data_IF_047791466155
#
_entry.id   IF_047791466155
#
_cell.length_a   1.000
_cell.length_b   1.000
_cell.length_c   1.000
_cell.angle_alpha   90.00
_cell.angle_beta   90.00
_cell.angle_gamma   90.00
#
_symmetry.space_group_name_H-M   'P 1'
#
loop_
_entity.id
_entity.type
_entity.pdbx_description
1 polymer ?
#
# COMPACT_ATOMS: atom_id res chain seq x y z
N UNK A 1 0.08 25.70 4.18
CA UNK A 1 -1.46 25.82 4.17
C UNK A 1 -1.39 24.31 3.49
N UNK A 2 -1.96 23.32 4.49
CA UNK A 2 -2.25 21.84 4.38
C UNK A 2 -3.85 21.47 3.56
N UNK A 3 -3.51 21.34 2.61
CA UNK A 3 -4.36 21.07 1.35
C UNK A 3 -5.25 19.57 2.46
N UNK A 4 -6.38 19.58 3.20
CA UNK A 4 -7.13 18.76 3.63
C UNK A 4 -7.74 17.89 2.29
N UNK A 5 -7.59 17.14 1.94
CA UNK A 5 -7.99 16.65 0.71
C UNK A 5 -9.60 15.62 1.54
N UNK A 6 -10.39 16.81 1.05
CA UNK A 6 -11.52 16.09 1.15
C UNK A 6 -12.55 15.61 2.93
N UNK A 7 -13.83 16.14 2.80
CA UNK A 7 -14.85 15.36 3.82
C UNK A 7 -15.34 14.09 3.28
N UNK A 8 -15.46 13.19 4.60
CA UNK A 8 -16.19 11.78 4.50
C UNK A 8 -17.07 11.49 3.48
N UNK A 9 -18.27 12.55 3.24
CA UNK A 9 -19.42 12.46 2.69
C UNK A 9 -19.03 12.22 1.50
N UNK A 10 -17.77 12.92 0.56
CA UNK A 10 -17.58 12.70 -0.68
C UNK A 10 -16.95 11.59 -1.26
N UNK A 11 -16.78 10.30 -0.19
CA UNK A 11 -16.26 9.35 -0.46
C UNK A 11 -17.16 7.80 -1.22
N UNK A 12 -18.42 8.28 -0.79
CA UNK A 12 -18.93 7.01 -1.61
C UNK A 12 -19.95 6.99 -2.81
N UNK A 13 -19.55 8.53 -3.37
CA UNK A 13 -19.78 8.49 -5.04
C UNK A 13 -18.60 7.94 -5.37
N UNK A 14 -17.55 8.64 -5.04
CA UNK A 14 -16.21 8.15 -5.85
C UNK A 14 -16.09 6.73 -5.34
N UNK A 15 -16.29 5.96 -4.52
CA UNK A 15 -16.52 4.23 -4.23
C UNK A 15 -16.77 3.66 -5.51
N UNK A 16 -17.74 4.40 -6.52
CA UNK A 16 -18.46 3.77 -7.39
C UNK A 16 -18.02 4.10 -8.34
N UNK A 17 -17.21 5.06 -8.48
CA UNK A 17 -16.29 5.80 -10.07
C UNK A 17 -15.34 4.59 -9.92
N UNK A 18 -14.39 4.46 -9.08
CA UNK A 18 -13.55 3.53 -8.71
C UNK A 18 -13.43 1.84 -8.41
N UNK A 19 -14.76 1.49 -8.63
CA UNK A 19 -14.77 0.13 -8.51
C UNK A 19 -13.90 -0.97 -9.70
N UNK A 20 -13.72 -1.75 -8.88
CA UNK A 20 -12.22 -2.49 -9.63
C UNK A 20 -12.73 -2.81 -11.27
N UNK A 21 -12.39 -2.42 -12.06
CA UNK A 21 -13.20 -3.22 -13.56
C UNK A 21 -12.90 -4.26 -14.22
N UNK A 22 -11.63 -5.05 -13.74
CA UNK A 22 -11.45 -6.25 -13.81
C UNK A 22 -11.93 -7.29 -12.81
N UNK A 23 -12.58 -8.34 -13.09
CA UNK A 23 -12.40 -9.50 -11.95
C UNK A 23 -11.59 -10.07 -11.58
N UNK A 24 -11.21 -10.61 -10.66
CA UNK A 24 -9.74 -11.38 -10.63
C UNK A 24 -10.02 -12.60 -11.24
N UNK A 25 -9.40 -13.54 -12.02
CA UNK A 25 -9.38 -14.41 -12.96
C UNK A 25 -7.94 -15.82 -12.89
N UNK A 26 -8.53 -16.92 -12.52
CA UNK A 26 -7.23 -17.84 -12.54
C UNK A 26 -7.33 -18.73 -12.86
N UNK A 27 -8.24 -19.00 -14.48
CA UNK A 27 -8.08 -19.35 -15.67
C UNK A 27 -7.00 -19.47 -15.86
N UNK A 28 -5.66 -18.82 -15.77
CA UNK A 28 -4.24 -19.26 -16.50
C UNK A 28 -3.60 -20.13 -15.67
N UNK A 29 -3.70 -20.18 -14.01
CA UNK A 29 -2.98 -20.32 -13.27
C UNK A 29 -2.22 -22.08 -13.26
N UNK A 30 -2.75 -22.60 -14.04
CA UNK A 30 -2.31 -23.81 -14.25
C UNK A 30 -0.95 -23.90 -15.50
N UNK A 31 -1.16 -22.57 -16.23
CA UNK A 31 -0.11 -22.13 -17.15
C UNK A 31 1.16 -21.39 -16.84
N UNK A 32 0.62 -20.55 -15.86
CA UNK A 32 1.93 -19.83 -15.20
C UNK A 32 1.33 -19.24 -13.87
N UNK A 33 2.50 -20.01 -12.99
CA UNK A 33 2.52 -19.61 -11.21
C UNK A 33 1.84 -18.52 -11.00
N UNK A 34 1.27 -17.77 -10.98
CA UNK A 34 0.89 -16.71 -10.26
C UNK A 34 0.06 -17.05 -9.21
N UNK A 35 0.49 -16.32 -8.12
CA UNK A 35 0.34 -16.05 -6.50
C UNK A 35 -1.12 -14.98 -6.85
N UNK A 36 -2.46 -15.87 -6.70
CA UNK A 36 -3.74 -14.97 -6.27
C UNK A 36 -4.24 -15.06 -4.97
N UNK A 37 -4.68 -13.87 -4.40
CA UNK A 37 -4.86 -13.98 -3.20
C UNK A 37 -6.43 -12.54 -2.48
N UNK A 38 -6.50 -12.65 -1.17
CA UNK A 38 -6.86 -11.53 -0.99
C UNK A 38 -6.86 -11.27 0.61
N UNK A 39 -7.00 -9.76 0.62
CA UNK A 39 -7.34 -9.99 2.19
C UNK A 39 -8.22 -8.58 2.49
N UNK A 40 -8.58 -8.54 3.71
CA UNK A 40 -9.16 -7.01 4.40
C UNK A 40 -8.29 -6.34 4.42
N UNK A 41 -9.01 -5.02 3.51
CA UNK A 41 -8.23 -3.59 3.93
C UNK A 41 -8.90 -2.70 5.15
N UNK A 42 -7.80 -2.05 5.76
CA UNK A 42 -8.27 -1.41 7.03
C UNK A 42 -8.36 -0.17 6.52
N UNK A 43 -7.95 0.42 5.26
CA UNK A 43 -7.99 1.42 4.76
C UNK A 43 -9.71 1.47 3.89
N UNK A 44 -9.43 0.55 2.86
CA UNK A 44 -10.73 -0.01 2.01
C UNK A 44 -12.20 -0.05 2.56
N UNK A 45 -11.84 -1.02 4.32
CA UNK A 45 -13.31 -1.26 4.92
C UNK A 45 -13.53 -2.18 3.50
N UNK A 46 -12.95 -3.37 2.68
CA UNK A 46 -13.00 -3.95 1.72
C UNK A 46 -12.00 -4.76 1.49
N UNK A 47 -12.85 -6.32 1.23
CA UNK A 47 -11.35 -7.21 0.75
C UNK A 47 -10.87 -6.67 -0.73
N UNK A 48 -9.83 -6.38 -0.78
CA UNK A 48 -9.18 -6.41 -1.91
C UNK A 48 -7.97 -7.58 -2.26
N UNK A 49 -8.16 -7.62 -3.72
CA UNK A 49 -7.49 -9.00 -4.49
C UNK A 49 -6.73 -8.43 -5.27
N UNK A 50 -5.43 -9.58 -4.96
CA UNK A 50 -4.12 -9.47 -5.87
C UNK A 50 -4.22 -10.23 -6.68
N UNK A 51 -3.49 -10.27 -7.92
CA UNK A 51 -2.94 -11.26 -9.07
C UNK A 51 -1.82 -11.33 -9.04
N UNK A 52 -0.57 -10.91 -8.14
CA UNK A 52 1.14 -10.92 -8.10
C UNK A 52 1.41 -10.97 -6.98
N UNK A 53 2.60 -11.45 -6.63
CA UNK A 53 3.38 -11.21 -5.34
C UNK A 53 4.19 -9.66 -5.51
N UNK A 54 4.28 -9.03 -6.76
CA UNK A 54 4.53 -7.46 -6.87
C UNK A 54 3.22 -6.65 -6.34
N UNK A 55 1.43 -6.98 -6.56
CA UNK A 55 0.50 -6.01 -5.80
C UNK A 55 0.54 -6.59 -4.50
N UNK A 56 0.91 -7.84 -4.14
CA UNK A 56 0.67 -7.92 -2.63
C UNK A 56 1.66 -7.39 -2.21
N UNK A 57 2.21 -7.02 -2.27
CA UNK A 57 3.65 -6.38 -1.26
C UNK A 57 3.02 -5.15 -1.30
N UNK A 58 2.71 -4.41 -2.75
CA UNK A 58 2.35 -2.97 -2.81
C UNK A 58 1.23 -2.58 -1.76
N UNK A 59 0.37 -3.73 -1.95
CA UNK A 59 -1.07 -3.25 -0.95
C UNK A 59 -0.69 -3.00 0.30
N UNK A 60 0.06 -4.45 0.78
CA UNK A 60 0.47 -4.45 2.11
C UNK A 60 1.40 -2.57 2.38
N UNK A 61 2.45 -2.69 1.78
CA UNK A 61 3.08 -1.53 1.62
C UNK A 61 2.04 -0.51 2.12
N UNK A 62 0.99 0.23 1.15
CA UNK A 62 0.12 1.18 1.22
C UNK A 62 -0.69 0.82 2.36
N UNK A 63 -1.16 -0.14 3.02
CA UNK A 63 -1.78 -0.59 4.34
C UNK A 63 -1.03 0.07 5.81
N UNK A 64 0.16 -0.19 5.60
CA UNK A 64 1.47 0.56 6.06
C UNK A 64 1.72 2.01 6.03
N UNK A 65 1.67 2.69 5.09
CA UNK A 65 1.79 3.93 4.83
C UNK A 65 0.48 4.78 5.64
N UNK A 66 0.60 5.61 6.38
CA UNK A 66 0.15 6.31 6.85
C UNK A 66 -0.71 7.63 6.27
N UNK A 67 0.24 8.13 5.44
CA UNK A 67 -0.14 9.13 4.36
C UNK A 67 -1.28 8.47 3.14
N UNK A 68 -1.34 7.32 2.93
CA UNK A 68 -2.41 6.68 2.20
C UNK A 68 -3.51 6.40 3.04
N UNK A 69 -5.05 7.49 2.40
CA UNK A 69 -5.86 7.25 2.96
C UNK A 69 -6.87 6.42 2.11
N UNK A 70 -7.01 5.98 1.13
CA UNK A 70 -7.18 5.44 0.33
C UNK A 70 -6.68 4.71 -1.08
N UNK A 71 -6.83 3.55 -1.30
CA UNK A 71 -6.62 3.21 -2.56
C UNK A 71 -7.25 2.24 -3.49
N UNK A 72 -7.60 2.11 -4.80
CA UNK A 72 -8.43 1.52 -5.63
C UNK A 72 -7.82 0.50 -6.38
N UNK A 73 -8.13 -0.98 -6.54
CA UNK A 73 -7.13 -1.77 -7.49
C UNK A 73 -8.17 -1.88 -8.69
N UNK A 74 -7.62 -1.97 -10.04
CA UNK A 74 -7.48 -2.06 -11.47
C UNK A 74 -8.80 -0.84 -11.32
N UNK A 75 -8.83 0.22 -11.37
CA UNK A 75 -10.22 0.89 -11.03
C UNK A 75 -10.09 1.91 -12.39
N UNK A 76 -9.54 2.00 -13.24
CA UNK A 76 -10.03 3.17 -14.42
C UNK A 76 -9.42 2.18 -15.60
N UNK A 77 -10.38 2.48 -16.71
CA UNK A 77 -10.19 2.26 -18.10
C UNK A 77 -9.48 3.28 -19.16
N UNK A 78 -8.03 3.04 -19.41
CA UNK A 78 -7.40 4.42 -20.02
C UNK A 78 -7.69 3.62 -21.67
N UNK A 79 -7.85 4.59 -22.87
CA UNK A 79 -8.09 4.19 -24.10
C UNK A 79 -6.21 4.79 -24.11
N UNK A 80 -5.44 3.40 -25.04
CA UNK A 80 -4.05 3.31 -25.63
C UNK A 80 -4.30 3.18 -26.94
N UNK A 81 -3.79 4.61 -27.56
CA UNK A 81 -3.87 4.30 -29.04
C UNK A 81 -2.59 4.58 -29.94
N UNK A 82 -2.37 3.38 -30.90
CA UNK A 82 -1.42 3.18 -31.55
C UNK A 82 -1.80 3.30 -33.39
N UNK A 83 -0.96 2.75 -34.09
CA UNK A 83 -0.42 2.54 -35.22
C UNK A 83 -0.58 1.03 -35.97
N UNK A 84 -1.17 0.71 -36.49
CA UNK A 84 -0.60 -0.61 -37.49
C UNK A 84 0.24 -0.31 -38.33
N UNK A 85 0.70 -1.94 -38.95
CA UNK A 85 1.68 -1.44 -40.11
C UNK A 85 1.02 -1.02 -41.38
N UNK A 86 -0.13 -1.31 -41.34
CA UNK A 86 -0.64 -0.94 -42.38
C UNK A 86 -1.12 0.67 -42.27
N UNK A 87 -0.36 1.12 -41.57
CA UNK A 87 -0.31 2.91 -40.58
C UNK A 87 -1.85 3.33 -40.21
N UNK A 88 -3.16 2.20 -40.24
CA UNK A 88 -4.33 2.60 -39.71
C UNK A 88 -4.40 2.93 -37.58
N UNK A 89 -5.22 3.93 -37.71
CA UNK A 89 -5.31 4.40 -35.72
C UNK A 89 -6.57 3.16 -35.02
N UNK A 90 -5.96 2.60 -34.36
CA UNK A 90 -6.51 1.89 -33.50
C UNK A 90 -6.19 1.77 -32.26
N UNK A 91 -6.93 1.23 -30.96
CA UNK A 91 -6.65 1.52 -29.75
C UNK A 91 -7.10 0.12 -29.08
N UNK A 92 -6.52 -0.28 -27.84
CA UNK A 92 -6.99 -0.63 -26.72
C UNK A 92 -7.05 0.03 -25.40
N UNK A 93 -8.13 -1.01 -24.65
CA UNK A 93 -8.52 -0.52 -23.28
C UNK A 93 -7.37 -0.70 -22.17
N UNK A 94 -6.58 -0.17 -21.57
CA UNK A 94 -5.50 -0.34 -20.24
C UNK A 94 -6.19 -0.48 -19.16
N UNK A 95 -6.18 -1.24 -18.01
CA UNK A 95 -6.47 -0.70 -16.50
C UNK A 95 -5.56 -0.49 -15.97
N UNK A 96 -4.71 0.43 -15.48
CA UNK A 96 -3.47 0.88 -14.75
C UNK A 96 -4.15 -0.52 -12.94
N UNK A 97 -2.98 -0.68 -12.25
CA UNK A 97 -3.07 -1.60 -11.13
C UNK A 97 -3.49 -1.14 -10.52
N UNK A 98 -3.46 0.27 -9.68
CA UNK A 98 -4.15 0.75 -8.51
C UNK A 98 -4.09 2.63 -8.62
N UNK A 99 -5.17 2.96 -8.12
CA UNK A 99 -5.12 4.42 -7.93
C UNK A 99 -5.00 4.81 -6.40
N UNK A 100 -3.82 5.18 -5.92
CA UNK A 100 -3.76 5.98 -4.46
C UNK A 100 -4.37 7.32 -4.32
N UNK A 101 -4.97 7.53 -3.01
CA UNK A 101 -5.31 9.37 -2.78
C UNK A 101 -4.51 8.81 -1.69
N UNK A 102 -4.34 10.35 -1.19
CA UNK A 102 -3.39 10.36 0.46
C UNK A 102 -2.98 11.71 0.65
N UNK A 103 -2.82 12.09 1.77
CA UNK A 103 -2.13 13.58 2.43
C UNK A 103 -0.28 13.61 1.69
N UNK A 104 -0.50 14.93 1.48
CA UNK A 104 1.08 15.34 1.31
C UNK A 104 1.63 14.93 -0.35
N UNK A 105 0.43 14.11 -0.93
CA UNK A 105 1.07 14.03 -2.45
C UNK A 105 -0.32 14.22 -3.50
N UNK A 106 0.09 14.18 -4.70
CA UNK A 106 -0.64 14.07 -6.03
C UNK A 106 -1.99 12.95 -5.52
N UNK A 107 -2.99 12.83 -5.99
CA UNK A 107 -3.43 11.35 -6.20
C UNK A 107 -2.67 10.90 -7.46
N UNK A 108 -2.27 9.64 -7.21
CA UNK A 108 -0.99 8.54 -7.99
C UNK A 108 -1.68 7.14 -8.99
N UNK A 109 -1.52 7.72 -10.05
CA UNK A 109 -1.98 6.10 -10.62
C UNK A 109 -0.54 4.96 -10.84
N UNK A 110 -0.92 4.52 -10.41
CA UNK A 110 0.75 3.26 -9.99
C UNK A 110 0.75 1.75 -10.82
N UNK A 111 1.40 1.66 -12.07
CA UNK A 111 1.66 0.40 -12.53
C UNK A 111 2.78 -0.13 -12.19
N UNK A 112 2.26 -1.58 -11.41
CA UNK A 112 3.03 -2.79 -10.82
C UNK A 112 4.02 -3.44 -12.08
N UNK A 113 5.26 -3.48 -11.70
CA UNK A 113 6.31 -4.16 -13.15
C UNK A 113 6.86 -4.86 -12.03
N UNK A 114 7.17 -6.57 -12.42
CA UNK A 114 7.67 -7.13 -12.15
C UNK A 114 9.66 -6.94 -12.51
N UNK A 115 10.08 -6.61 -13.93
CA UNK A 115 11.07 -5.84 -14.20
C UNK A 115 10.93 -4.40 -15.14
N UNK A 116 12.28 -3.75 -14.93
CA UNK A 116 12.25 -2.78 -15.73
C UNK A 116 11.71 -3.17 -17.38
N UNK A 117 12.47 -3.93 -17.87
CA UNK A 117 11.80 -4.00 -19.24
C UNK A 117 10.89 -3.53 -19.73
N UNK A 118 10.89 -2.85 -21.00
CA UNK A 118 10.06 -1.83 -21.40
C UNK A 118 9.55 -2.76 -22.83
N UNK A 119 8.56 -3.18 -23.27
CA UNK A 119 8.49 -3.50 -24.59
C UNK A 119 7.56 -2.18 -24.94
N UNK A 120 7.54 -2.20 -26.78
CA UNK A 120 6.96 -0.76 -27.28
C UNK A 120 5.57 -0.72 -26.66
N UNK A 121 4.44 -1.37 -26.66
CA UNK A 121 3.48 -1.90 -25.51
C UNK A 121 3.35 -1.33 -24.00
N UNK A 122 4.52 -1.70 -23.29
CA UNK A 122 4.64 -0.64 -21.77
C UNK A 122 4.83 0.67 -22.40
N UNK A 123 5.51 1.54 -23.38
CA UNK A 123 6.23 2.45 -23.86
C UNK A 123 4.55 3.05 -24.12
N UNK A 124 3.63 2.93 -24.89
CA UNK A 124 2.59 3.56 -25.45
C UNK A 124 1.49 3.90 -23.70
N UNK A 125 1.42 2.33 -23.08
CA UNK A 125 0.72 2.47 -22.27
C UNK A 125 1.10 3.32 -21.09
N UNK A 126 2.24 3.30 -20.74
CA UNK A 126 2.84 4.30 -19.78
C UNK A 126 2.66 6.03 -20.44
N UNK A 127 2.69 6.49 -21.24
CA UNK A 127 2.67 7.53 -22.27
C UNK A 127 1.00 7.61 -22.42
N UNK A 128 -0.36 7.00 -22.13
CA UNK A 128 -1.46 7.01 -22.30
C UNK A 128 -1.88 7.66 -20.85
N UNK A 129 -1.47 6.72 -20.19
CA UNK A 129 -1.02 6.73 -18.14
C UNK A 129 -1.03 7.91 -17.65
N UNK A 130 0.57 8.60 -18.36
CA UNK A 130 0.86 10.26 -17.79
C UNK A 130 -0.06 11.29 -18.36
N UNK A 131 -0.55 11.17 -19.65
CA UNK A 131 -1.38 12.13 -20.32
C UNK A 131 -2.72 11.85 -19.59
N UNK A 132 -3.14 10.42 -19.22
CA UNK A 132 -4.63 10.87 -18.79
C UNK A 132 -4.73 11.37 -16.96
N UNK A 133 -3.54 11.26 -16.35
CA UNK A 133 -3.20 11.73 -14.82
C UNK A 133 -2.96 13.15 -15.23
N UNK A 134 -2.14 13.86 -16.24
CA UNK A 134 -1.85 15.45 -16.00
C UNK A 134 -3.30 15.97 -16.80
N UNK A 135 -3.94 15.84 -17.52
CA UNK A 135 -5.70 15.72 -17.65
C UNK A 135 -5.89 16.08 -16.38
N UNK A 136 -6.16 15.35 -15.25
CA UNK A 136 -6.75 15.20 -13.74
C UNK A 136 -5.80 16.15 -12.69
N UNK A 137 -4.45 16.67 -12.95
CA UNK A 137 -3.71 16.68 -12.18
C UNK A 137 -3.26 15.65 -11.04
N UNK A 138 -3.77 14.54 -11.59
CA UNK A 138 -2.70 13.40 -10.76
C UNK A 138 -0.89 13.33 -11.62
N UNK A 139 -0.76 12.75 -10.61
CA UNK A 139 0.62 11.90 -11.36
C UNK A 139 0.23 10.26 -11.70
N UNK A 140 1.57 9.98 -12.59
CA UNK A 140 1.38 8.27 -13.21
C UNK A 140 2.99 8.03 -12.83
N UNK A 141 3.11 6.94 -12.44
CA UNK A 141 4.40 6.20 -11.41
C UNK A 141 4.46 4.75 -11.84
N UNK A 142 5.27 4.45 -12.37
CA UNK A 142 5.97 2.68 -12.67
C UNK A 142 6.57 2.26 -11.85
N UNK A 143 6.37 1.14 -10.88
CA UNK A 143 7.06 0.77 -9.70
C UNK A 143 7.63 -0.78 -9.67
N UNK A 144 8.31 -0.83 -8.80
CA UNK A 144 8.45 -2.66 -8.64
C UNK A 144 9.08 -2.78 -7.57
N UNK A 145 8.06 -3.36 -6.64
CA UNK A 145 7.90 -3.45 -5.33
C UNK A 145 9.31 -4.74 -5.01
N UNK A 146 9.48 -5.63 -6.25
CA UNK A 146 10.39 -7.03 -5.53
C UNK A 146 12.03 -6.15 -5.54
N UNK A 147 12.37 -4.74 -5.73
CA UNK A 147 13.37 -3.99 -5.66
C UNK A 147 13.26 -3.10 -4.17
N UNK A 148 12.10 -3.28 -3.48
CA UNK A 148 12.56 -2.59 -2.47
C UNK A 148 13.57 -3.19 -1.40
N UNK A 149 14.45 -2.38 -0.35
CA UNK A 149 15.00 -2.89 0.43
C UNK A 149 15.05 -4.26 1.33
N UNK A 150 15.43 -5.21 0.87
CA UNK A 150 15.30 -6.59 2.23
C UNK A 150 14.93 -6.30 3.56
N UNK A 151 15.40 -5.32 3.79
CA UNK A 151 14.56 -5.13 5.73
C UNK A 151 13.07 -4.48 5.30
N UNK A 152 12.87 -3.78 4.51
CA UNK A 152 11.36 -3.46 4.11
C UNK A 152 10.58 -4.20 3.87
N UNK A 153 11.09 -5.16 2.96
CA UNK A 153 10.48 -6.31 2.06
C UNK A 153 10.24 -7.70 3.38
N UNK A 154 11.38 -7.75 4.46
CA UNK A 154 11.09 -8.59 5.51
C UNK A 154 9.87 -8.20 6.07
N UNK A 155 9.87 -6.73 6.67
CA UNK A 155 8.71 -6.06 7.63
C UNK A 155 7.38 -5.88 6.66
N UNK A 156 7.42 -5.65 5.81
CA UNK A 156 6.13 -6.00 5.09
C UNK A 156 5.28 -7.40 5.61
N UNK A 157 6.14 -8.24 4.79
CA UNK A 157 6.20 -10.25 5.20
C UNK A 157 5.61 -10.40 6.52
N UNK A 158 6.40 -9.97 7.38
CA UNK A 158 6.46 -9.87 8.92
C UNK A 158 5.15 -9.26 9.14
N UNK A 159 4.69 -8.11 9.30
CA UNK A 159 3.33 -7.37 9.31
C UNK A 159 2.23 -8.26 8.48
N UNK A 160 2.09 -8.41 7.38
CA UNK A 160 1.52 -9.09 6.61
C UNK A 160 0.18 -9.79 7.86
N UNK A 161 0.59 -10.79 8.65
CA UNK A 161 0.07 -11.93 9.35
C UNK A 161 -1.20 -10.54 10.12
N UNK A 162 -0.30 -9.26 10.49
CA UNK A 162 -1.06 -9.03 11.74
C UNK A 162 -2.02 -7.66 11.63
N UNK A 163 -2.08 -7.78 10.25
CA UNK A 163 -3.27 -6.72 9.59
C UNK A 163 -4.90 -7.19 9.96
N UNK A 164 -5.33 -8.12 10.52
CA UNK A 164 -6.14 -9.14 11.22
C UNK A 164 -6.26 -8.71 12.23
N UNK A 165 -7.36 -7.93 12.55
CA UNK A 165 -7.55 -7.58 14.07
C UNK A 165 -8.20 -8.80 14.46
N UNK A 166 -8.10 -9.03 15.70
CA UNK A 166 -8.39 -10.26 16.67
C UNK A 166 -9.22 -9.86 17.92
N UNK A 167 -10.67 -10.04 18.31
CA UNK A 167 -11.73 -10.33 19.18
C UNK A 167 -10.79 -9.40 20.30
N UNK A 168 -10.15 -9.97 21.35
CA UNK A 168 -9.28 -9.08 22.03
C UNK A 168 -8.62 -7.50 22.26
N UNK A 169 -8.44 -7.52 20.54
CA UNK A 169 -7.51 -6.37 20.76
C UNK A 169 -8.40 -5.03 21.26
N UNK A 170 -9.82 -4.79 20.79
CA UNK A 170 -10.22 -3.36 21.51
C UNK A 170 -10.26 -3.47 22.91
N UNK A 171 -10.06 -4.12 23.61
CA UNK A 171 -10.07 -4.31 25.33
C UNK A 171 -8.23 -3.50 25.62
N UNK A 172 -7.43 -3.67 24.86
CA UNK A 172 -6.20 -3.56 24.89
C UNK A 172 -5.49 -2.47 24.17
N UNK A 173 -6.04 -1.89 22.93
CA UNK A 173 -5.36 -0.62 22.00
C UNK A 173 -5.54 0.27 22.85
N UNK A 174 -6.56 0.91 23.70
CA UNK A 174 -6.53 2.04 24.30
C UNK A 174 -5.53 2.41 25.35
N UNK A 175 -4.91 1.33 26.11
CA UNK A 175 -4.00 0.94 27.11
C UNK A 175 -2.82 0.87 26.69
N UNK A 176 -2.96 0.31 25.35
CA UNK A 176 -1.24 0.68 24.53
C UNK A 176 -1.05 1.78 24.05
N UNK A 177 -2.05 2.78 23.39
CA UNK A 177 -1.94 3.93 23.10
C UNK A 177 -1.39 4.64 24.05
N UNK A 178 -2.26 4.42 25.40
CA UNK A 178 -1.75 5.86 26.23
C UNK A 178 -0.33 5.28 26.86
N UNK A 179 0.27 4.17 26.58
CA UNK A 179 1.84 4.03 27.33
C UNK A 179 2.46 4.96 26.45
N UNK A 180 2.26 4.28 25.19
CA UNK A 180 2.99 4.42 24.37
C UNK A 180 3.27 6.55 24.00
N UNK A 181 2.53 6.95 24.26
CA UNK A 181 2.24 8.60 24.75
C UNK A 181 3.09 8.86 25.47
N UNK A 182 3.16 8.19 26.78
CA UNK A 182 3.74 8.72 28.00
C UNK A 182 5.23 8.23 28.15
N UNK A 183 5.74 6.99 27.65
CA UNK A 183 6.72 6.28 28.02
C UNK A 183 8.28 7.16 26.89
N UNK A 184 7.65 7.78 25.90
CA UNK A 184 8.40 8.60 25.27
C UNK A 184 9.45 7.79 25.13
N UNK A 185 9.53 6.83 23.37
CA UNK A 185 10.02 6.08 23.12
C UNK A 185 10.39 4.70 23.71
N UNK A 186 9.86 3.74 23.57
CA UNK A 186 9.38 2.39 23.94
C UNK A 186 9.87 1.44 23.33
N UNK A 187 10.25 -0.17 23.64
CA UNK A 187 10.65 -0.72 22.65
C UNK A 187 9.58 -1.57 22.52
N UNK A 188 9.19 -2.50 21.97
CA UNK A 188 8.46 -3.40 21.95
C UNK A 188 7.71 -4.49 22.75
N UNK A 189 9.03 -4.63 23.16
CA UNK A 189 9.24 -5.58 24.20
C UNK A 189 9.06 -4.99 25.52
N UNK A 190 9.14 -3.92 26.03
CA UNK A 190 8.62 -2.88 27.55
C UNK A 190 7.59 -2.44 26.78
N UNK A 191 6.81 -1.95 26.00
CA UNK A 191 5.95 -2.20 25.95
C UNK A 191 5.09 -2.97 26.06
N UNK A 192 4.89 -3.87 25.81
CA UNK A 192 4.73 -5.84 26.27
C UNK A 192 4.33 -5.98 27.30
N UNK A 193 5.71 -5.76 27.78
CA UNK A 193 6.09 -6.12 29.73
C UNK A 193 5.42 -5.26 30.39
N UNK A 194 5.28 -4.34 30.08
CA UNK A 194 4.68 -3.17 31.09
C UNK A 194 3.09 -3.54 31.76
N UNK A 195 2.29 -4.26 30.75
CA UNK A 195 1.22 -4.65 31.20
C UNK A 195 1.42 -6.00 31.81
N UNK A 196 2.43 -6.33 32.98
CA UNK A 196 2.59 -7.21 33.55
C UNK A 196 2.53 -6.78 35.03
N UNK A 197 1.76 -6.81 36.41
CA UNK A 197 0.98 -8.51 36.24
C UNK A 197 0.00 -8.71 35.50
N UNK A 198 -0.84 -7.75 35.32
CA UNK A 198 -2.17 -7.47 34.89
C UNK A 198 -2.46 -8.59 33.79
N UNK A 199 -1.28 -8.57 32.71
CA UNK A 199 -2.24 -9.53 31.37
C UNK A 199 -0.34 -9.84 31.50
N UNK A 200 -0.60 -10.89 30.58
CA UNK A 200 0.75 -11.26 30.27
C UNK A 200 1.60 -10.90 29.06
N UNK A 201 2.54 -10.45 28.65
CA UNK A 201 3.22 -9.72 27.62
C UNK A 201 2.94 -10.69 26.62
N UNK A 202 3.31 -11.97 25.97
CA UNK A 202 2.66 -12.34 25.04
C UNK A 202 1.49 -12.45 24.19
N UNK A 203 0.05 -11.86 25.11
CA UNK A 203 -1.13 -11.72 24.46
C UNK A 203 -1.16 -10.20 23.99
N UNK A 204 -0.20 -9.06 24.74
CA UNK A 204 -0.23 -7.89 24.13
C UNK A 204 0.42 -7.48 22.52
N UNK A 205 1.78 -8.54 22.32
CA UNK A 205 2.34 -8.54 21.36
C UNK A 205 1.70 -8.48 19.83
N UNK A 206 0.73 -9.22 19.69
CA UNK A 206 0.02 -9.22 18.79
C UNK A 206 -0.84 -8.06 18.63
N UNK A 207 -1.41 -7.67 19.46
CA UNK A 207 -1.80 -5.85 19.32
C UNK A 207 -0.86 -4.85 18.89
N UNK A 208 0.33 -5.23 19.57
CA UNK A 208 1.07 -4.16 19.25
C UNK A 208 1.82 -4.46 17.84
N UNK A 209 1.76 -5.67 17.00
CA UNK A 209 1.88 -5.47 16.03
C UNK A 209 0.82 -5.12 14.83
N UNK A 210 -0.09 -5.15 15.26
CA UNK A 210 -1.52 -5.20 14.79
C UNK A 210 -1.47 -3.46 14.41
N UNK A 211 -1.42 -2.85 15.57
CA UNK A 211 -1.35 -0.94 15.08
C UNK A 211 0.05 -0.72 14.41
N UNK A 212 0.98 -1.77 14.46
CA UNK A 212 2.28 -1.51 13.32
C UNK A 212 1.63 -1.30 12.02
N UNK A 213 1.08 -2.60 12.20
CA UNK A 213 0.78 -3.03 10.50
C UNK A 213 -0.40 -2.09 9.82
N UNK A 214 -1.24 -1.38 10.86
CA UNK A 214 -2.13 -0.20 10.33
C UNK A 214 -2.28 0.78 10.51
N UNK A 215 -0.72 1.40 10.77
CA UNK A 215 0.06 2.60 10.82
C UNK A 215 -0.59 3.37 12.20
N UNK A 216 -0.99 2.92 12.77
CA UNK A 216 -1.07 3.96 14.62
C UNK A 216 -0.05 3.94 15.41
N UNK A 217 0.78 2.76 15.06
CA UNK A 217 1.73 2.95 15.88
C UNK A 217 3.28 2.89 14.42
N UNK A 218 4.48 3.81 14.60
CA UNK A 218 5.13 3.84 13.84
C UNK A 218 6.64 3.03 14.34
N UNK A 219 7.17 2.58 13.29
CA UNK A 219 9.05 2.31 13.65
C UNK A 219 10.02 2.40 12.54
N UNK A 220 11.05 2.07 12.97
CA UNK A 220 12.05 2.56 11.93
C UNK A 220 12.28 1.24 10.71
N UNK A 221 10.89 1.43 9.51
CA UNK A 221 11.13 0.12 8.50
C UNK A 221 12.28 -0.19 8.26
N UNK A 222 13.45 1.16 7.83
CA UNK A 222 14.71 0.43 7.18
C UNK A 222 14.98 -0.45 7.86
N UNK A 223 14.84 -0.80 9.23
CA UNK A 223 15.71 -2.00 9.92
C UNK A 223 14.69 -2.80 10.32
N UNK A 224 14.90 -4.23 10.18
CA UNK A 224 14.30 -5.41 10.32
C UNK A 224 13.77 -5.34 12.00
N UNK A 225 12.62 -5.50 11.93
CA UNK A 225 11.67 -5.90 13.29
C UNK A 225 12.02 -6.65 14.07
N UNK A 226 12.02 -6.61 15.27
CA UNK A 226 12.79 -7.46 16.33
C UNK A 226 11.75 -6.69 17.55
N UNK A 227 12.15 -7.02 18.93
CA UNK A 227 11.62 -6.58 19.96
C UNK A 227 12.14 -5.19 20.65
N UNK A 228 13.01 -4.92 20.30
CA UNK A 228 14.08 -3.65 20.29
C UNK A 228 13.80 -2.86 19.50
N UNK A 229 13.00 -2.80 18.87
CA UNK A 229 12.12 -1.86 17.88
C UNK A 229 11.57 -0.54 18.71
N UNK A 230 12.13 0.59 18.47
CA UNK A 230 11.15 1.88 19.22
C UNK A 230 9.83 2.16 18.64
N UNK A 231 9.21 2.02 19.07
CA UNK A 231 7.48 1.99 18.74
C UNK A 231 7.46 3.61 19.12
N UNK A 232 6.73 4.76 18.45
CA UNK A 232 6.12 5.76 18.63
C UNK A 232 4.48 6.03 17.99
N UNK A 233 3.61 6.94 18.55
CA UNK A 233 2.40 7.42 17.89
C UNK A 233 3.14 8.17 16.56
N UNK A 234 2.43 7.53 15.52
CA UNK A 234 2.55 7.90 13.92
C UNK A 234 1.91 9.36 14.32
N UNK A 235 2.97 10.02 14.42
CA UNK A 235 2.86 11.47 13.40
C UNK A 235 2.71 11.21 11.72
N UNK A 236 1.70 12.13 11.57
CA UNK A 236 1.88 12.10 10.08
C UNK A 236 3.35 12.45 9.10
N UNK A 237 3.57 11.15 8.62
CA UNK A 237 5.81 10.94 8.58
C UNK A 237 6.06 10.92 7.22
N UNK A 238 6.97 11.64 6.85
CA UNK A 238 8.13 11.46 5.77
C UNK A 238 8.40 10.49 5.24
N UNK A 239 8.51 9.36 6.20
CA UNK A 239 9.63 8.43 5.96
C UNK A 239 9.60 7.48 4.75
N UNK A 240 7.86 7.26 4.48
CA UNK A 240 7.87 6.53 3.99
C UNK A 240 7.36 7.15 2.16
N UNK A 241 7.11 8.46 2.18
CA UNK A 241 7.46 9.67 1.28
C UNK A 241 8.10 9.38 0.25
N UNK A 242 9.00 8.93 0.31
CA UNK A 242 10.77 8.88 -0.67
C UNK A 242 10.37 7.21 -1.36
N UNK A 243 9.86 6.64 -0.76
CA UNK A 243 9.27 4.94 -1.27
C UNK A 243 7.97 5.27 -2.17
N UNK A 244 7.16 6.04 -1.75
CA UNK A 244 5.95 6.26 -2.44
C UNK A 244 6.40 7.00 -4.33
N UNK A 245 7.88 7.84 -3.83
CA UNK A 245 8.31 8.43 -4.70
C UNK A 245 9.27 7.94 -5.80
N UNK A 246 9.28 6.47 -5.55
CA UNK A 246 10.53 5.99 -6.46
C UNK A 246 10.30 5.94 -7.47
N UNK A 247 10.52 7.12 -8.40
CA UNK A 247 10.65 7.36 -9.84
C UNK A 247 11.55 6.07 -10.45
N UNK A 248 11.59 5.55 -11.63
CA UNK A 248 12.61 4.57 -12.01
C UNK A 248 13.83 4.58 -12.36
N UNK A 249 14.04 5.73 -11.77
CA UNK A 249 15.73 6.25 -11.83
C UNK A 249 16.85 5.61 -10.31
N UNK A 250 16.24 5.00 -9.83
CA UNK A 250 16.76 4.84 -8.02
C UNK A 250 17.13 3.14 -8.00
N UNK A 251 17.71 2.60 -9.39
CA UNK A 251 17.95 1.29 -9.28
C UNK A 251 19.21 1.16 -10.24
N UNK A 252 19.99 2.15 -10.25
CA UNK A 252 21.16 2.13 -10.77
C UNK A 252 22.69 2.23 -9.48
N UNK A 253 22.49 0.81 -8.87
CA UNK A 253 23.77 -0.01 -8.29
C UNK A 253 23.76 -1.01 -8.68
#
# INVERSE_FOLDING_TARGET
>A
MSKKYMQNNQWGEKEMEYFPKRKVSNKLSWKIHHITGSFYSNKMKRTIEYESMGECLFYFFLELAREVERYYVQPLEIEVPFLTKEGDRKSWIHVPDVLVFGNGFKPTIFQIKESPQESKKHVLTNKACQKYAAERQWEYKVIYPKKLPKNILYNIKFLQGAIRKRKRFDEWIPEIMYRVEHMKGVTIDELASSFSPKVNPLLILPAIYHLIATGFLQINITKEIDQYSEVRLKKLNEELLPYLNLDGELFEY
#
